data_IF_811180868672
#
_entry.id   IF_811180868672
#
_cell.length_a   1.000
_cell.length_b   1.000
_cell.length_c   1.000
_cell.angle_alpha   90.00
_cell.angle_beta   90.00
_cell.angle_gamma   90.00
#
_symmetry.space_group_name_H-M   'P 1'
#
loop_
_entity.id
_entity.type
_entity.pdbx_description
1 polymer ?
#
# COMPACT_ATOMS: atom_id res chain seq x y z
N UNK A 1 15.04 -0.79 -12.52
CA UNK A 1 13.99 -1.40 -12.59
C UNK A 1 12.33 -0.60 -13.00
N UNK A 2 12.43 0.09 -11.96
CA UNK A 2 10.84 1.34 -12.27
C UNK A 2 10.77 2.12 -12.76
N UNK A 3 12.08 3.09 -13.26
CA UNK A 3 12.26 3.72 -14.56
C UNK A 3 12.28 3.56 -15.43
N UNK A 4 12.73 2.37 -16.04
CA UNK A 4 12.91 1.67 -17.08
C UNK A 4 11.20 0.62 -17.39
N UNK A 5 10.63 0.50 -16.37
CA UNK A 5 9.28 0.35 -16.64
C UNK A 5 8.42 1.65 -16.98
N UNK A 6 8.58 2.73 -16.28
CA UNK A 6 8.18 3.79 -16.25
C UNK A 6 8.33 4.36 -18.22
N UNK A 7 9.25 4.45 -18.52
CA UNK A 7 9.67 4.81 -19.89
C UNK A 7 9.60 3.80 -20.81
N UNK A 8 9.36 2.53 -20.51
CA UNK A 8 7.95 1.98 -21.69
C UNK A 8 6.77 1.88 -21.78
N UNK A 9 6.65 2.25 -20.54
CA UNK A 9 4.73 2.67 -20.35
C UNK A 9 4.55 4.14 -21.00
N UNK A 10 5.72 4.75 -20.80
CA UNK A 10 5.44 6.29 -21.67
C UNK A 10 5.63 6.51 -23.11
N UNK A 11 6.18 5.59 -23.69
CA UNK A 11 6.35 5.21 -25.07
C UNK A 11 5.00 4.19 -25.49
N UNK A 12 4.59 3.71 -24.31
CA UNK A 12 3.04 2.89 -25.00
C UNK A 12 2.13 3.42 -25.04
N UNK A 13 1.65 4.14 -24.13
CA UNK A 13 0.63 5.38 -23.64
C UNK A 13 0.69 6.75 -24.57
N UNK A 14 1.82 6.64 -25.49
CA UNK A 14 2.17 8.29 -25.97
C UNK A 14 0.91 7.96 -27.11
N UNK A 15 0.87 7.01 -27.43
CA UNK A 15 -0.50 6.40 -28.92
C UNK A 15 -1.80 6.64 -28.49
N UNK A 16 -2.31 6.85 -27.23
CA UNK A 16 -3.55 6.97 -27.11
C UNK A 16 -3.58 8.30 -26.11
N UNK A 17 -5.00 9.13 -26.57
CA UNK A 17 -4.78 10.56 -25.80
C UNK A 17 -5.58 10.12 -24.82
N UNK A 18 -4.38 10.30 -23.56
CA UNK A 18 -4.73 10.38 -22.13
C UNK A 18 -3.61 11.74 -21.91
N UNK A 19 -4.61 12.49 -21.36
CA UNK A 19 -4.25 13.73 -21.41
C UNK A 19 -3.13 14.01 -20.27
N UNK A 20 -1.91 13.28 -20.36
CA UNK A 20 -0.76 13.31 -19.43
C UNK A 20 -0.15 15.14 -19.18
N UNK A 21 -0.77 15.98 -18.33
CA UNK A 21 -0.10 17.06 -18.50
C UNK A 21 1.08 16.51 -16.66
N UNK A 22 2.06 16.43 -17.25
CA UNK A 22 2.94 16.15 -16.17
C UNK A 22 2.83 17.30 -15.19
N UNK A 23 2.91 17.31 -13.97
CA UNK A 23 3.26 18.07 -13.04
C UNK A 23 3.83 17.12 -11.63
N UNK A 24 5.19 17.59 -11.40
CA UNK A 24 5.39 17.48 -10.26
C UNK A 24 4.36 17.42 -8.71
N UNK A 25 4.87 16.07 -7.74
CA UNK A 25 4.03 15.63 -6.83
C UNK A 25 4.82 17.12 -5.99
N UNK A 26 3.72 17.69 -5.16
CA UNK A 26 4.39 18.58 -3.99
C UNK A 26 4.51 17.92 -2.87
N UNK A 27 5.54 18.38 -2.10
CA UNK A 27 5.30 17.41 -0.35
C UNK A 27 4.45 17.30 0.48
N UNK A 28 4.34 16.34 1.21
CA UNK A 28 2.95 16.39 1.97
C UNK A 28 3.62 17.60 3.55
N UNK A 29 3.25 18.69 3.64
CA UNK A 29 3.26 18.83 4.94
C UNK A 29 2.13 17.99 5.61
N UNK A 30 2.26 17.27 6.58
CA UNK A 30 1.72 16.86 7.48
C UNK A 30 0.84 17.62 8.71
N UNK A 31 0.23 17.57 8.23
CA UNK A 31 -0.98 18.17 9.73
C UNK A 31 -1.55 17.35 10.41
N UNK A 32 -0.98 16.80 11.54
CA UNK A 32 -1.40 16.13 12.46
C UNK A 32 -2.29 16.41 13.04
N UNK A 33 -3.76 15.86 12.80
CA UNK A 33 -4.75 15.68 13.11
C UNK A 33 -4.63 14.87 14.38
N UNK A 34 -4.18 15.11 15.70
CA UNK A 34 -4.21 14.40 17.01
C UNK A 34 -5.93 14.13 17.08
N UNK A 35 -6.07 12.90 16.93
CA UNK A 35 -6.87 12.20 17.80
C UNK A 35 -7.21 12.57 19.24
N UNK A 36 -7.68 13.23 19.70
CA UNK A 36 -7.77 13.51 21.19
C UNK A 36 -9.04 12.52 21.56
N UNK A 37 -8.77 11.06 21.85
CA UNK A 37 -9.60 10.38 22.42
C UNK A 37 -9.13 10.25 24.02
N UNK A 38 -9.42 11.61 24.87
CA UNK A 38 -9.28 11.18 26.62
C UNK A 38 -10.01 9.51 26.50
N UNK A 39 -9.38 8.88 27.20
CA UNK A 39 -10.15 7.62 27.73
C UNK A 39 -11.25 8.08 29.17
N UNK A 40 -12.55 8.51 28.70
CA UNK A 40 -12.93 8.51 29.95
C UNK A 40 -14.17 7.32 30.16
N UNK A 41 -13.70 6.73 31.34
CA UNK A 41 -14.30 5.45 31.84
C UNK A 41 -14.75 5.97 32.96
N UNK A 42 -16.46 6.04 32.58
CA UNK A 42 -17.07 6.21 33.85
C UNK A 42 -18.50 6.12 33.35
N UNK A 43 -19.42 4.94 33.66
CA UNK A 43 -20.78 4.98 34.11
C UNK A 43 -21.86 5.59 33.76
N UNK A 44 -22.34 5.03 32.99
CA UNK A 44 -23.75 4.87 33.22
C UNK A 44 -24.90 4.37 32.23
N UNK A 45 -24.83 3.22 32.80
CA UNK A 45 -26.56 2.06 31.55
C UNK A 45 -27.56 3.12 31.43
N UNK A 46 -28.03 3.59 30.04
CA UNK A 46 -29.23 3.90 30.04
C UNK A 46 -29.25 5.01 28.61
N UNK A 47 -28.53 4.55 27.43
CA UNK A 47 -28.52 5.31 26.03
C UNK A 47 -27.95 4.26 24.93
N UNK A 48 -28.48 3.55 25.17
CA UNK A 48 -28.32 2.48 23.92
C UNK A 48 -28.33 2.97 22.17
N UNK A 49 -29.31 3.99 22.06
CA UNK A 49 -30.07 4.29 21.18
C UNK A 49 -28.77 4.73 20.01
N UNK A 50 -28.23 5.05 18.93
CA UNK A 50 -27.49 5.20 18.14
C UNK A 50 -26.07 4.89 18.29
N UNK A 51 -25.35 4.10 18.49
CA UNK A 51 -24.36 3.48 18.14
C UNK A 51 -23.66 3.38 16.81
N UNK A 52 -22.51 3.84 16.23
CA UNK A 52 -22.21 4.04 14.94
C UNK A 52 -22.76 2.96 14.29
N UNK A 53 -23.04 2.54 13.08
CA UNK A 53 -22.71 1.46 12.31
C UNK A 53 -21.69 0.58 12.24
N UNK A 54 -20.42 1.27 12.04
CA UNK A 54 -19.33 0.83 12.57
C UNK A 54 -18.83 0.04 13.45
N UNK A 55 -19.19 -0.01 14.52
CA UNK A 55 -18.72 -0.49 15.97
C UNK A 55 -19.79 -1.65 15.78
N UNK A 56 -20.85 -1.53 15.35
CA UNK A 56 -22.00 -2.71 16.01
C UNK A 56 -21.72 -4.27 15.36
N UNK A 57 -21.92 -5.31 15.98
CA UNK A 57 -21.36 -6.28 15.50
C UNK A 57 -22.72 -6.81 14.32
N UNK A 58 -21.87 -8.08 13.62
CA UNK A 58 -22.76 -8.35 12.23
C UNK A 58 -23.85 -8.92 13.55
N UNK A 59 -24.90 -8.99 12.73
CA UNK A 59 -26.23 -10.06 12.93
C UNK A 59 -25.90 -11.11 13.36
N UNK A 60 -26.57 -11.72 14.34
CA UNK A 60 -26.36 -13.32 14.03
C UNK A 60 -27.37 -14.34 13.42
N UNK A 61 -26.69 -15.08 12.37
CA UNK A 61 -27.69 -16.05 11.72
C UNK A 61 -28.76 -16.48 12.20
N UNK A 62 -28.06 -16.92 13.65
CA UNK A 62 -29.18 -17.62 14.79
C UNK A 62 -30.82 -16.81 15.12
N UNK A 63 -30.51 -15.40 14.98
CA UNK A 63 -31.57 -14.19 15.24
C UNK A 63 -32.86 -14.21 14.72
N UNK A 64 -34.20 -14.51 15.04
CA UNK A 64 -35.13 -13.99 14.52
C UNK A 64 -35.40 -12.72 13.17
N UNK A 65 -35.93 -13.07 12.62
CA UNK A 65 -35.88 -12.09 11.08
C UNK A 65 -34.85 -11.70 10.61
N UNK A 66 -33.68 -12.37 10.99
CA UNK A 66 -32.09 -11.75 10.60
C UNK A 66 -31.89 -11.39 9.18
N UNK A 67 -32.76 -11.82 8.13
CA UNK A 67 -32.67 -11.36 6.75
C UNK A 67 -33.01 -10.10 6.89
N UNK A 68 -33.63 -9.55 7.39
CA UNK A 68 -34.44 -8.26 7.40
C UNK A 68 -33.58 -7.61 8.87
N UNK A 69 -32.79 -8.05 9.58
CA UNK A 69 -31.34 -7.11 10.13
C UNK A 69 -30.42 -6.81 9.69
N UNK A 70 -30.46 -7.85 8.81
CA UNK A 70 -29.24 -8.05 7.59
C UNK A 70 -28.98 -6.77 6.51
N UNK A 71 -30.31 -6.87 6.24
CA UNK A 71 -30.38 -6.03 4.77
C UNK A 71 -30.51 -4.83 5.49
N UNK A 72 -31.64 -4.12 6.90
CA UNK A 72 -31.17 -3.28 7.42
C UNK A 72 -29.73 -2.29 7.66
N UNK A 73 -28.83 -3.34 8.51
CA UNK A 73 -27.75 -3.36 8.38
C UNK A 73 -26.61 -2.85 7.57
N UNK A 74 -27.34 -3.37 6.55
CA UNK A 74 -26.25 -3.28 4.74
C UNK A 74 -26.68 -1.87 4.40
N UNK A 75 -28.02 -1.38 4.71
CA UNK A 75 -28.34 -0.29 4.16
C UNK A 75 -27.61 0.94 5.09
N UNK A 76 -27.70 0.82 6.50
CA UNK A 76 -26.89 1.86 7.36
C UNK A 76 -25.65 1.96 7.12
N UNK A 77 -24.93 0.59 6.69
CA UNK A 77 -23.15 0.45 6.40
C UNK A 77 -23.42 1.14 5.39
N UNK A 78 -24.09 1.38 4.17
CA UNK A 78 -23.58 1.73 2.84
C UNK A 78 -24.09 3.31 2.86
N UNK A 79 -24.88 3.70 3.94
CA UNK A 79 -25.26 5.15 3.77
C UNK A 79 -24.10 6.06 4.70
N UNK A 80 -23.58 5.34 5.42
CA UNK A 80 -22.54 6.20 6.30
C UNK A 80 -21.30 5.64 5.96
N UNK A 81 -20.68 4.72 5.39
CA UNK A 81 -19.50 4.32 4.89
C UNK A 81 -19.01 4.64 3.31
N UNK A 82 -19.93 4.24 2.36
CA UNK A 82 -19.81 3.91 0.83
C UNK A 82 -20.52 5.61 -0.20
N UNK A 83 -21.37 5.95 1.07
CA UNK A 83 -21.45 7.43 -0.41
C UNK A 83 -20.29 8.49 -0.07
N UNK A 84 -20.37 8.83 -1.52
CA UNK A 84 -19.26 9.78 -1.49
C UNK A 84 -20.26 10.95 -1.64
N UNK A 85 -19.41 11.66 -0.51
CA UNK A 85 -19.20 13.30 -0.25
C UNK A 85 -18.32 13.94 -0.53
N UNK A 86 -18.78 14.79 -1.36
CA UNK A 86 -17.69 15.89 -2.18
C UNK A 86 -16.65 16.84 -0.94
N UNK A 87 -15.33 16.57 -0.66
CA UNK A 87 -14.69 17.58 0.16
C UNK A 87 -13.39 17.91 -0.41
N UNK A 88 -12.97 19.04 0.52
CA UNK A 88 -11.73 19.73 -0.21
C UNK A 88 -10.44 18.76 -0.94
N UNK A 89 -10.26 17.99 -0.60
CA UNK A 89 -9.42 16.86 -0.86
C UNK A 89 -10.20 15.96 -2.13
N UNK A 90 -10.91 16.06 -2.77
CA UNK A 90 -11.96 15.71 -3.67
C UNK A 90 -11.31 16.48 -5.20
N UNK A 91 -11.49 17.60 -5.11
CA UNK A 91 -10.72 18.63 -6.01
C UNK A 91 -8.92 18.80 -5.63
N UNK A 92 -8.10 17.98 -4.70
CA UNK A 92 -6.70 18.17 -4.53
C UNK A 92 -5.67 18.48 -5.86
N UNK A 93 -5.90 17.82 -7.16
CA UNK A 93 -5.61 17.79 -7.94
C UNK A 93 -6.21 18.55 -9.38
N UNK A 94 -7.78 18.96 -9.21
CA UNK A 94 -8.27 19.90 -10.27
C UNK A 94 -8.58 21.05 -9.56
N UNK A 95 -7.72 21.60 -9.00
CA UNK A 95 -8.25 22.62 -8.39
C UNK A 95 -7.79 24.40 -9.74
N UNK A 96 -6.68 24.13 -10.36
CA UNK A 96 -5.90 24.67 -11.64
C UNK A 96 -6.65 24.76 -13.25
N UNK A 97 -7.86 23.63 -13.03
CA UNK A 97 -8.98 23.47 -14.08
C UNK A 97 -10.09 24.35 -13.55
N UNK A 98 -10.70 25.04 -14.99
CA UNK A 98 -12.25 25.76 -15.07
C UNK A 98 -13.03 24.99 -14.53
N UNK A 99 -13.10 23.54 -15.02
CA UNK A 99 -13.91 22.38 -14.37
C UNK A 99 -13.45 21.91 -13.79
N UNK A 100 -13.08 22.14 -12.47
CA UNK A 100 -12.37 20.81 -11.34
C UNK A 100 -13.29 19.50 -11.38
N UNK A 101 -12.68 18.44 -12.05
CA UNK A 101 -13.30 16.90 -11.74
C UNK A 101 -12.91 16.39 -10.44
N UNK A 102 -14.03 16.04 -9.57
CA UNK A 102 -13.74 15.09 -8.76
C UNK A 102 -12.73 14.28 -8.62
N UNK A 103 -11.84 13.75 -7.93
CA UNK A 103 -10.62 13.20 -8.10
C UNK A 103 -11.06 11.51 -8.04
N UNK A 104 -12.17 11.06 -7.45
CA UNK A 104 -12.69 9.83 -7.04
C UNK A 104 -13.56 9.75 -8.56
N UNK A 105 -13.65 10.63 -9.36
CA UNK A 105 -14.64 10.68 -10.46
C UNK A 105 -16.17 10.20 -10.29
N UNK A 106 -16.53 11.44 -9.44
CA UNK A 106 -18.20 11.03 -8.81
C UNK A 106 -18.50 12.61 -9.54
N UNK A 107 -19.64 12.40 -10.37
CA UNK A 107 -20.90 11.80 -9.95
C UNK A 107 -20.11 10.33 -11.16
N UNK A 108 -20.80 9.22 -10.47
CA UNK A 108 -20.18 8.13 -12.25
C UNK A 108 -21.68 8.07 -12.61
N UNK A 109 -21.56 7.79 -13.83
CA UNK A 109 -22.53 7.14 -14.96
C UNK A 109 -23.30 6.27 -14.21
N UNK A 110 -24.51 6.14 -13.94
CA UNK A 110 -25.94 5.39 -13.94
C UNK A 110 -25.74 4.54 -15.17
N UNK A 111 -25.94 3.08 -15.06
CA UNK A 111 -25.96 1.89 -15.47
C UNK A 111 -26.98 0.80 -15.15
N UNK A 112 -28.44 0.95 -15.94
CA UNK A 112 -29.63 0.42 -15.91
C UNK A 112 -29.36 -0.66 -15.71
N UNK A 113 -28.63 -2.28 -16.09
CA UNK A 113 -28.87 -3.07 -16.94
C UNK A 113 -26.66 -3.25 -16.65
N UNK A 114 -27.46 -4.16 -16.02
CA UNK A 114 -25.03 -4.90 -15.83
C UNK A 114 -24.85 -5.64 -17.62
N UNK A 115 -23.59 -4.96 -18.11
CA UNK A 115 -23.41 -5.67 -19.98
C UNK A 115 -21.70 -5.40 -19.98
N UNK A 116 -21.52 -6.53 -21.07
CA UNK A 116 -20.40 -6.50 -21.07
C UNK A 116 -19.97 -6.33 -22.90
N UNK A 117 -18.85 -4.97 -22.79
CA UNK A 117 -18.45 -4.58 -24.09
C UNK A 117 -17.68 -5.76 -24.83
N UNK A 118 -18.24 -6.43 -25.95
CA UNK A 118 -17.63 -7.87 -26.53
C UNK A 118 -16.47 -7.05 -27.18
N UNK A 119 -15.99 -5.99 -27.82
CA UNK A 119 -14.93 -5.23 -28.42
C UNK A 119 -14.21 -5.29 -27.64
N UNK A 120 -14.29 -4.36 -25.86
CA UNK A 120 -12.92 -3.96 -25.50
C UNK A 120 -13.01 -4.96 -24.15
N UNK A 121 -13.83 -5.53 -24.03
CA UNK A 121 -14.12 -6.72 -22.85
C UNK A 121 -14.64 -6.28 -21.64
N UNK A 122 -15.16 -4.58 -21.42
CA UNK A 122 -15.74 -4.01 -20.57
C UNK A 122 -16.49 -4.61 -19.88
N UNK A 123 -16.27 -4.83 -18.36
CA UNK A 123 -17.80 -5.15 -17.70
C UNK A 123 -18.29 -4.29 -17.08
N UNK A 124 -19.70 -3.69 -17.40
CA UNK A 124 -20.45 -2.37 -17.10
C UNK A 124 -21.33 -3.16 -15.71
N UNK A 125 -20.81 -3.01 -14.46
CA UNK A 125 -22.48 -3.40 -13.93
C UNK A 125 -23.16 -2.49 -13.77
N UNK A 126 -24.69 -2.76 -13.43
CA UNK A 126 -25.71 -1.76 -12.87
C UNK A 126 -25.07 -0.79 -11.55
N UNK A 127 -25.28 0.30 -12.16
CA UNK A 127 -25.56 0.98 -11.11
C UNK A 127 -26.62 1.90 -11.07
N UNK A 128 -27.48 1.93 -10.48
CA UNK A 128 -28.86 2.83 -9.64
C UNK A 128 -28.25 4.01 -8.83
N UNK A 129 -27.13 4.14 -8.87
CA UNK A 129 -26.67 5.84 -7.46
C UNK A 129 -25.33 6.40 -8.33
N UNK A 130 -25.69 7.37 -8.20
CA UNK A 130 -24.24 7.94 -8.98
C UNK A 130 -22.87 8.37 -8.16
N UNK A 131 -23.16 8.40 -6.86
CA UNK A 131 -22.12 8.82 -5.64
C UNK A 131 -21.78 7.37 -4.82
N UNK A 132 -22.82 6.26 -5.03
CA UNK A 132 -22.82 4.84 -4.32
C UNK A 132 -20.91 4.35 -4.78
N UNK A 133 -20.08 4.11 -4.32
CA UNK A 133 -19.26 3.02 -4.42
C UNK A 133 -19.50 1.14 -4.55
N UNK A 134 -18.99 0.51 -5.53
CA UNK A 134 -19.80 -1.10 -5.84
C UNK A 134 -18.81 -1.49 -4.41
N UNK A 135 -20.27 -2.04 -3.80
CA UNK A 135 -19.99 -2.62 -2.61
C UNK A 135 -20.58 -4.38 -2.92
N UNK A 136 -19.70 -5.39 -1.62
CA UNK A 136 -20.56 -6.62 -1.92
C UNK A 136 -21.23 -6.56 -0.36
N UNK A 137 -22.73 -7.21 0.03
CA UNK A 137 -23.04 -7.03 1.03
C UNK A 137 -22.39 -8.08 2.50
N UNK A 138 -21.89 -8.78 2.07
CA UNK A 138 -21.07 -10.05 2.98
C UNK A 138 -20.04 -9.26 3.18
N UNK A 139 -19.50 -8.59 2.40
CA UNK A 139 -17.57 -8.10 2.86
C UNK A 139 -17.79 -6.66 3.52
N UNK A 140 -19.29 -5.97 3.52
CA UNK A 140 -19.26 -4.57 3.61
C UNK A 140 -19.77 -4.80 5.14
N UNK A 141 -20.13 -6.18 5.91
CA UNK A 141 -20.93 -6.18 7.11
C UNK A 141 -19.88 -7.04 7.78
N UNK A 142 -18.90 -7.60 7.32
CA UNK A 142 -17.91 -8.22 7.73
C UNK A 142 -16.70 -7.32 8.43
N UNK A 143 -16.36 -6.42 6.95
CA UNK A 143 -15.32 -5.40 7.46
C UNK A 143 -15.89 -4.18 7.70
N UNK A 144 -17.08 -3.43 7.59
CA UNK A 144 -17.82 -2.88 8.31
C UNK A 144 -17.42 -1.05 7.63
N UNK A 145 -16.30 -1.26 6.83
CA UNK A 145 -15.45 -0.21 5.98
C UNK A 145 -16.18 0.58 4.52
N UNK A 146 -15.28 1.09 3.99
CA UNK A 146 -16.02 1.79 2.47
C UNK A 146 -15.00 0.72 1.68
N UNK A 147 -15.82 0.46 0.54
CA UNK A 147 -15.30 -0.49 0.10
C UNK A 147 -15.60 0.00 -1.66
N UNK A 148 -14.92 -0.45 -2.55
CA UNK A 148 -15.12 -0.07 -4.13
C UNK A 148 -14.74 -1.42 -4.70
N UNK A 149 -15.68 -2.40 -5.65
CA UNK A 149 -15.50 -3.47 -6.02
C UNK A 149 -15.51 -2.82 -7.44
N UNK A 150 -14.59 -3.19 -8.08
CA UNK A 150 -14.42 -3.49 -9.44
C UNK A 150 -13.93 -4.69 -10.13
N UNK A 151 -14.36 -4.69 -11.02
CA UNK A 151 -13.72 -5.93 -11.99
C UNK A 151 -13.18 -5.88 -13.49
N UNK A 152 -11.99 -6.47 -12.95
CA UNK A 152 -10.84 -5.83 -13.80
C UNK A 152 -9.77 -6.98 -14.35
N UNK A 153 -10.48 -7.40 -15.85
CA UNK A 153 -9.99 -8.66 -16.76
C UNK A 153 -8.93 -8.58 -17.44
N UNK A 154 -8.89 -7.45 -18.28
CA UNK A 154 -7.64 -6.76 -19.32
C UNK A 154 -7.93 -5.87 -19.94
N UNK A 155 -6.67 -5.24 -20.40
CA UNK A 155 -6.58 -4.03 -21.20
C UNK A 155 -5.78 -2.73 -19.82
N UNK A 156 -6.37 -1.47 -19.99
CA UNK A 156 -5.68 -0.12 -19.87
C UNK A 156 -6.26 -0.49 -18.43
N UNK A 157 -7.10 -1.02 -17.90
CA UNK A 157 -7.45 -0.99 -16.22
C UNK A 157 -7.11 -1.92 -15.41
N UNK A 158 -6.82 -2.89 -16.25
CA UNK A 158 -5.70 -4.01 -15.36
C UNK A 158 -4.14 -3.48 -15.62
N UNK A 159 -3.50 -2.63 -16.45
CA UNK A 159 -2.08 -2.10 -16.38
C UNK A 159 -2.45 -1.14 -15.20
N UNK A 160 -3.42 0.01 -15.00
CA UNK A 160 -3.75 0.98 -14.06
C UNK A 160 -3.80 0.22 -12.77
N UNK A 161 -4.39 -0.83 -12.54
CA UNK A 161 -4.20 -1.59 -11.48
C UNK A 161 -3.48 -2.17 -10.75
N UNK A 162 -2.48 -2.81 -12.15
CA UNK A 162 -1.13 -3.80 -11.34
C UNK A 162 -0.37 -2.23 -10.61
N UNK A 163 -0.29 -0.67 -11.65
CA UNK A 163 0.42 0.37 -11.45
C UNK A 163 -0.10 0.69 -10.09
N UNK A 164 -1.23 0.67 -9.52
CA UNK A 164 -1.97 1.16 -8.50
C UNK A 164 -1.53 0.11 -7.19
N UNK A 165 -1.85 -1.37 -7.43
CA UNK A 165 -1.58 -2.44 -6.50
C UNK A 165 0.38 -1.66 -6.20
N UNK A 166 1.17 -1.86 -7.39
CA UNK A 166 2.43 -1.41 -7.20
C UNK A 166 2.48 -0.53 -6.10
N UNK A 167 2.48 0.57 -6.85
CA UNK A 167 2.63 1.67 -5.65
C UNK A 167 2.32 1.56 -4.62
N UNK A 168 1.22 1.56 -4.24
CA UNK A 168 0.70 0.63 -2.73
C UNK A 168 1.78 -0.25 -2.23
N UNK A 169 2.22 -1.46 -2.99
CA UNK A 169 2.93 -2.29 -1.90
C UNK A 169 4.54 -1.98 -2.29
N UNK A 170 4.62 -0.76 -2.88
CA UNK A 170 6.60 -0.19 -2.63
C UNK A 170 6.18 0.96 -1.69
N UNK A 171 5.34 1.31 -1.55
CA UNK A 171 5.25 2.74 -0.84
C UNK A 171 6.05 2.31 0.45
N UNK A 172 6.91 3.19 0.93
CA UNK A 172 7.93 3.25 1.69
C UNK A 172 7.74 3.76 2.83
N UNK A 173 7.32 3.23 4.28
CA UNK A 173 6.51 2.77 5.41
C UNK A 173 7.13 3.71 5.86
N UNK A 174 8.19 4.69 5.65
CA UNK A 174 8.95 6.08 6.39
C UNK A 174 9.29 6.91 4.94
N UNK A 175 8.95 8.36 5.33
CA UNK A 175 9.40 9.39 4.53
C UNK A 175 10.88 9.51 4.46
N UNK A 176 11.02 10.38 3.23
CA UNK A 176 12.42 10.43 3.24
C UNK A 176 12.81 11.58 4.18
N UNK A 177 12.34 12.25 4.66
CA UNK A 177 12.58 13.31 5.89
C UNK A 177 12.56 12.95 6.91
N UNK A 178 11.65 11.51 7.70
CA UNK A 178 11.78 11.44 8.37
C UNK A 178 13.00 10.08 8.63
N UNK A 179 13.39 9.57 7.55
CA UNK A 179 14.76 9.35 7.59
C UNK A 179 16.04 9.80 7.89
N UNK A 180 15.87 11.22 6.73
CA UNK A 180 17.24 11.75 7.46
C UNK A 180 17.40 12.29 8.84
N UNK A 181 15.62 12.81 9.37
CA UNK A 181 16.16 13.19 10.81
C UNK A 181 16.54 12.40 11.78
N UNK A 182 16.03 10.77 11.36
CA UNK A 182 16.66 9.79 12.42
C UNK A 182 17.81 9.85 11.93
N UNK A 183 18.73 9.52 11.12
CA UNK A 183 19.96 9.29 10.64
C UNK A 183 20.58 10.75 11.36
N UNK A 184 20.00 11.73 11.01
CA UNK A 184 20.97 13.22 11.54
C UNK A 184 21.24 13.13 13.25
N UNK A 185 20.02 12.51 13.99
CA UNK A 185 19.82 12.20 15.43
C UNK A 185 20.73 11.21 16.01
N UNK A 186 21.36 9.96 14.77
CA UNK A 186 22.27 8.86 15.10
C UNK A 186 23.63 9.83 14.97
N UNK A 187 23.73 10.38 14.22
CA UNK A 187 25.01 11.08 13.60
C UNK A 187 25.83 11.86 14.63
N UNK A 188 24.49 12.79 15.49
CA UNK A 188 24.43 13.94 16.66
C UNK A 188 25.10 12.93 17.62
N UNK A 189 24.18 11.80 18.32
CA UNK A 189 24.24 11.03 19.39
C UNK A 189 25.59 10.43 18.99
N UNK A 190 26.46 10.37 18.17
CA UNK A 190 27.94 9.44 18.02
C UNK A 190 28.83 10.74 18.07
N UNK A 191 28.54 11.95 17.82
CA UNK A 191 29.49 12.71 18.16
C UNK A 191 29.35 12.97 19.86
N UNK A 192 28.70 12.98 20.23
CA UNK A 192 28.80 13.40 21.71
C UNK A 192 28.93 12.18 22.43
N UNK A 193 28.89 10.65 21.67
CA UNK A 193 30.01 9.89 22.28
C UNK A 193 31.01 9.79 21.86
N UNK A 194 31.46 10.59 21.02
CA UNK A 194 32.79 10.33 20.59
C UNK A 194 33.91 11.06 21.48
N UNK A 195 33.49 11.80 22.79
CA UNK A 195 33.81 12.34 23.93
C UNK A 195 34.36 11.40 24.73
N UNK A 196 33.79 9.80 25.12
CA UNK A 196 34.27 9.04 25.71
C UNK A 196 34.44 7.48 25.28
N UNK A 197 34.93 7.04 23.83
CA UNK A 197 35.34 6.00 23.34
C UNK A 197 36.41 5.63 22.48
N UNK A 198 37.39 5.50 22.89
CA UNK A 198 38.51 4.81 21.89
C UNK A 198 39.47 5.36 20.39
N UNK A 199 40.69 5.96 20.87
CA UNK A 199 41.46 5.98 19.66
C UNK A 199 41.93 4.78 19.06
N UNK A 200 41.94 3.58 18.89
CA UNK A 200 42.16 2.21 18.76
C UNK A 200 41.57 2.18 17.33
N UNK A 201 40.15 2.19 17.14
CA UNK A 201 39.37 1.62 16.10
C UNK A 201 39.65 2.42 14.46
N UNK A 202 39.92 0.86 14.00
CA UNK A 202 39.83 1.65 12.80
C UNK A 202 38.62 2.22 11.50
N UNK A 203 39.14 2.71 10.81
CA UNK A 203 38.01 3.87 9.87
C UNK A 203 36.59 2.82 9.27
N UNK A 204 37.14 1.83 8.86
CA UNK A 204 36.25 0.75 8.34
C UNK A 204 35.18 0.33 9.44
N UNK A 205 35.54 -0.14 10.61
CA UNK A 205 35.02 -0.47 11.83
C UNK A 205 34.08 0.81 12.30
N UNK A 206 34.83 1.94 12.43
CA UNK A 206 33.85 3.13 12.67
C UNK A 206 32.50 3.19 11.43
N UNK A 207 33.17 3.16 10.14
CA UNK A 207 31.49 3.22 9.32
C UNK A 207 30.52 1.95 9.45
N UNK A 208 31.18 0.78 9.69
CA UNK A 208 30.43 -0.18 9.65
C UNK A 208 29.38 0.43 11.27
N UNK A 209 30.15 0.38 12.26
CA UNK A 209 29.19 0.89 13.01
C UNK A 209 28.25 1.93 13.28
N UNK A 210 28.27 3.21 12.45
CA UNK A 210 28.17 4.10 11.77
C UNK A 210 26.34 3.48 11.19
N UNK A 211 26.60 2.53 10.11
CA UNK A 211 25.26 1.95 9.11
C UNK A 211 24.74 1.06 10.23
N UNK A 212 25.53 0.53 11.12
CA UNK A 212 24.51 -0.59 11.52
C UNK A 212 23.84 0.45 12.61
N UNK A 213 24.01 0.91 12.83
CA UNK A 213 23.15 2.20 14.21
C UNK A 213 22.10 3.03 13.16
N UNK A 214 22.16 3.34 12.60
CA UNK A 214 21.24 3.83 11.39
C UNK A 214 20.13 3.23 10.81
N UNK A 215 20.59 1.87 10.79
CA UNK A 215 19.68 0.99 10.09
C UNK A 215 19.04 0.50 11.72
N UNK A 216 19.76 0.40 12.42
CA UNK A 216 18.91 -0.50 13.77
C UNK A 216 17.65 0.34 14.43
N UNK A 217 18.56 2.23 14.23
CA UNK A 217 17.48 3.19 14.72
C UNK A 217 16.54 3.68 13.82
N UNK A 218 16.50 3.01 12.36
CA UNK A 218 15.25 3.55 11.03
C UNK A 218 14.19 2.16 11.04
N UNK A 219 14.72 0.92 11.88
CA UNK A 219 14.50 -0.10 12.21
C UNK A 219 13.38 -0.13 13.33
N UNK A 220 14.05 0.42 14.13
CA UNK A 220 13.09 0.33 15.61
C UNK A 220 12.33 1.27 15.50
N UNK A 221 12.62 2.51 15.01
CA UNK A 221 11.23 3.66 14.29
C UNK A 221 10.46 3.15 13.68
N UNK A 222 10.63 2.84 12.68
CA UNK A 222 10.13 1.53 11.22
C UNK A 222 8.52 1.84 12.07
N UNK A 223 7.11 1.87 11.47
CA UNK A 223 5.48 1.82 11.18
C UNK A 223 5.47 1.09 11.02
N UNK A 224 4.82 0.15 12.02
CA UNK A 224 3.64 -1.44 11.76
C UNK A 224 2.32 -1.35 11.17
N UNK A 225 1.94 -1.38 10.37
CA UNK A 225 0.38 -1.40 10.29
C UNK A 225 -0.34 -2.26 11.55
N UNK A 226 -1.31 -1.34 11.80
CA UNK A 226 -2.06 -1.76 13.00
C UNK A 226 -2.35 -3.17 13.11
N UNK A 227 -2.75 -3.77 11.12
CA UNK A 227 -3.39 -5.12 10.87
C UNK A 227 -2.05 -6.08 11.46
N UNK A 228 -0.92 -5.82 10.91
CA UNK A 228 0.30 -6.71 11.45
C UNK A 228 0.24 -6.64 12.49
N UNK A 229 0.15 -5.57 13.49
CA UNK A 229 0.51 -5.82 14.82
C UNK A 229 -0.72 -6.83 15.28
N UNK A 230 -2.05 -6.85 15.47
CA UNK A 230 -3.19 -7.59 15.44
C UNK A 230 -2.72 -8.81 14.96
N UNK A 231 -2.35 -9.65 13.93
CA UNK A 231 -2.35 -10.50 13.47
C UNK A 231 -1.53 -11.46 14.37
N UNK A 232 -0.32 -10.67 14.42
CA UNK A 232 0.89 -10.93 15.33
C UNK A 232 0.64 -12.05 16.64
N UNK A 233 -0.54 -10.67 17.25
CA UNK A 233 -0.65 -10.78 18.58
C UNK A 233 -1.59 -11.96 18.33
N UNK A 234 -2.76 -12.19 17.58
CA UNK A 234 -3.61 -12.92 17.43
C UNK A 234 -2.58 -14.48 16.80
N UNK A 235 -1.21 -14.42 16.89
CA UNK A 235 -0.53 -15.71 16.28
C UNK A 235 -1.27 -16.51 14.81
N UNK A 236 -1.33 -15.52 14.25
CA UNK A 236 -2.24 -16.09 12.58
C UNK A 236 -0.68 -16.31 11.94
N UNK A 237 -0.74 -17.26 11.15
CA UNK A 237 0.45 -16.81 10.27
C UNK A 237 0.65 -15.99 9.17
N UNK A 238 1.84 -15.88 9.01
CA UNK A 238 2.32 -14.40 8.09
C UNK A 238 2.30 -15.00 6.32
N UNK A 239 1.89 -16.46 6.53
CA UNK A 239 1.69 -16.37 4.73
C UNK A 239 1.19 -18.07 5.00
N UNK A 240 -0.11 -18.14 3.45
CA UNK A 240 -0.57 -19.31 4.13
C UNK A 240 0.36 -20.31 2.48
N UNK A 241 0.52 -21.46 2.08
CA UNK A 241 1.09 -22.21 1.38
C UNK A 241 0.51 -23.45 1.28
N UNK A 242 0.25 -23.50 0.31
CA UNK A 242 -0.06 -25.31 -0.19
C UNK A 242 1.15 -26.24 -0.38
N UNK A 243 2.25 -25.69 -0.26
CA UNK A 243 3.18 -26.49 -1.03
C UNK A 243 4.64 -25.95 -0.02
N UNK A 244 5.44 -26.86 -0.03
CA UNK A 244 6.54 -26.86 1.02
C UNK A 244 7.81 -26.65 -0.37
N UNK A 245 8.53 -25.17 0.17
CA UNK A 245 9.65 -25.37 -0.34
C UNK A 245 11.16 -25.80 -0.05
N UNK A 246 11.97 -25.67 -0.87
CA UNK A 246 13.18 -26.05 -0.31
C UNK A 246 14.47 -24.62 -0.29
N UNK A 247 14.74 -24.30 0.91
CA UNK A 247 16.04 -23.24 1.06
C UNK A 247 16.49 -23.40 -0.55
N UNK A 248 17.10 -22.25 -0.72
CA UNK A 248 17.61 -21.94 -1.96
C UNK A 248 18.83 -21.20 -1.40
N UNK A 249 20.26 -21.73 -1.53
CA UNK A 249 21.37 -21.06 -0.53
C UNK A 249 22.38 -20.36 -1.47
N UNK A 250 21.59 -19.20 -1.99
CA UNK A 250 21.54 -17.87 -2.84
C UNK A 250 23.18 -17.65 -2.87
N UNK A 251 23.98 -17.56 -1.36
CA UNK A 251 24.95 -17.30 -1.51
C UNK A 251 26.35 -18.99 -2.12
N UNK A 252 25.96 -19.39 -2.28
CA UNK A 252 26.57 -20.60 -2.45
C UNK A 252 26.67 -20.69 -3.98
N UNK A 253 25.29 -20.45 -4.87
CA UNK A 253 25.16 -20.04 -6.63
C UNK A 253 25.91 -19.03 -6.49
N UNK A 254 25.97 -17.55 -5.92
CA UNK A 254 26.35 -16.66 -5.96
C UNK A 254 28.16 -17.56 -6.48
N UNK A 255 28.51 -17.89 -5.39
CA UNK A 255 30.13 -17.66 -4.92
C UNK A 255 30.62 -19.07 -5.98
N UNK A 256 29.32 -20.19 -6.56
CA UNK A 256 29.97 -21.11 -7.81
C UNK A 256 29.95 -19.89 -8.97
N UNK A 257 29.51 -19.00 -9.13
CA UNK A 257 28.97 -18.34 -10.62
C UNK A 257 29.97 -17.27 -10.51
N UNK A 258 30.41 -16.54 -9.57
CA UNK A 258 31.51 -15.79 -9.58
C UNK A 258 33.11 -16.63 -10.19
N UNK A 259 33.46 -17.57 -8.94
CA UNK A 259 34.30 -18.44 -9.41
C UNK A 259 34.22 -19.11 -10.67
N UNK A 260 33.01 -19.62 -11.14
CA UNK A 260 33.15 -20.20 -12.47
C UNK A 260 33.63 -19.04 -13.25
N UNK A 261 32.22 -17.76 -13.49
CA UNK A 261 33.42 -16.42 -14.48
C UNK A 261 34.83 -16.14 -14.12
N UNK A 262 35.38 -16.48 -13.22
CA UNK A 262 37.16 -15.96 -12.75
C UNK A 262 37.72 -17.60 -13.74
N UNK A 263 37.25 -18.75 -13.90
CA UNK A 263 37.67 -19.75 -14.20
C UNK A 263 37.73 -19.27 -15.58
N UNK A 264 36.81 -18.74 -16.21
CA UNK A 264 36.28 -19.10 -17.91
C UNK A 264 37.21 -18.45 -18.68
N UNK A 265 37.68 -17.44 -18.35
CA UNK A 265 38.72 -16.73 -18.94
C UNK A 265 40.17 -17.50 -18.87
N UNK A 266 40.42 -18.19 -18.06
CA UNK A 266 41.99 -18.98 -17.75
C UNK A 266 41.69 -20.46 -18.50
N UNK A 267 40.34 -20.68 -18.95
CA UNK A 267 40.59 -21.78 -19.63
C UNK A 267 40.41 -21.54 -20.54
N UNK A 268 40.14 -20.49 -21.49
CA UNK A 268 40.32 -19.90 -22.77
C UNK A 268 41.39 -19.55 -23.21
N UNK A 269 42.17 -18.92 -22.37
CA UNK A 269 43.82 -18.38 -23.01
C UNK A 269 44.43 -19.94 -22.91
N UNK A 270 44.63 -20.83 -21.87
CA UNK A 270 45.15 -22.29 -21.69
C UNK A 270 44.86 -22.81 -22.95
N UNK A 271 43.83 -22.45 -23.84
CA UNK A 271 43.43 -23.34 -25.21
C UNK A 271 44.02 -22.30 -26.21
N UNK A 272 44.04 -21.56 -26.15
CA UNK A 272 45.09 -20.60 -27.09
C UNK A 272 46.52 -21.20 -27.09
N UNK A 273 46.89 -21.05 -25.65
CA UNK A 273 48.62 -21.56 -25.77
C UNK A 273 48.97 -22.93 -26.10
N UNK A 274 47.93 -23.87 -26.20
CA UNK A 274 47.82 -25.56 -26.25
C UNK A 274 47.72 -25.75 -27.88
N UNK A 275 47.78 -24.65 -28.87
CA UNK A 275 47.52 -24.79 -30.28
C UNK A 275 48.49 -24.02 -31.11
N UNK A 276 49.44 -23.52 -30.13
CA UNK A 276 50.71 -23.20 -31.20
C UNK A 276 51.84 -23.99 -30.54
#
# INVERSE_FOLDING_TARGET
LLGYLEDIIKQDLSNFDFDTSETDVPERQHTDLICNNECAISTTESNTTKLIPLIMPTPKSSMPNFALHFKNGIVQLVNSNNIHKHTITCYKYSKKYENPTCRMRMPRRIENVSSINIESGEIKLKRLHETINNFNEYIISACRSNMDIKYIFSGSDAKALVYYTTDYVTKSNLSFHDTFSLVLKVILSLEKQKLNIDAAVNAEEKSRRLVLRCYNTLASQQELSGVQVASNLMGWPDHYTTHEFVNLFLIGIENYLQATLIEAPLKQQRQIESNF
#
